data_IF_885864411256
#
_entry.id   IF_885864411256
#
_cell.length_a   1.000
_cell.length_b   1.000
_cell.length_c   1.000
_cell.angle_alpha   90.00
_cell.angle_beta   90.00
_cell.angle_gamma   90.00
#
_symmetry.space_group_name_H-M   'P 1'
#
loop_
_entity.id
_entity.type
_entity.pdbx_description
1 polymer ?
#
# COMPACT_ATOMS: atom_id res chain seq x y z
N UNK A 1 -6.31 4.11 -1.49
CA UNK A 1 -6.63 5.21 -0.50
C UNK A 1 -5.84 5.53 0.62
N UNK A 2 -5.63 6.90 0.95
CA UNK A 2 -5.01 7.49 1.88
C UNK A 2 -4.47 7.40 3.35
N UNK A 3 -3.32 7.09 3.81
CA UNK A 3 -3.52 6.30 4.91
C UNK A 3 -3.74 6.69 6.23
N UNK A 4 -4.35 8.18 6.41
CA UNK A 4 -4.73 8.42 7.52
C UNK A 4 -6.28 7.95 7.58
N UNK A 5 -6.78 7.37 6.30
CA UNK A 5 -7.90 6.91 6.73
C UNK A 5 -7.97 5.45 6.60
N UNK A 6 -6.64 4.86 6.49
CA UNK A 6 -6.23 3.17 6.48
C UNK A 6 -7.02 2.67 8.57
N UNK A 7 -6.87 3.28 9.11
CA UNK A 7 -6.86 3.15 10.23
C UNK A 7 -8.54 3.06 10.16
N UNK A 8 -9.02 3.39 9.81
CA UNK A 8 -10.83 4.13 10.15
C UNK A 8 -11.00 2.66 9.53
N UNK A 9 -10.85 2.17 8.25
CA UNK A 9 -11.35 1.13 7.39
C UNK A 9 -11.72 0.25 8.37
N UNK A 10 -12.65 -0.53 8.80
CA UNK A 10 -13.05 -1.88 9.30
C UNK A 10 -12.39 -3.02 9.49
N UNK A 11 -11.64 -3.94 10.17
CA UNK A 11 -10.87 -5.13 10.49
C UNK A 11 -11.63 -6.04 9.19
N UNK A 12 -10.43 -6.62 8.37
CA UNK A 12 -10.37 -7.77 7.44
C UNK A 12 -10.90 -7.14 6.21
N UNK A 13 -10.58 -5.53 5.99
CA UNK A 13 -11.21 -5.15 4.47
C UNK A 13 -10.00 -5.04 3.66
N UNK A 14 -10.29 -5.58 2.63
CA UNK A 14 -9.36 -5.13 1.29
C UNK A 14 -9.17 -3.76 0.68
N UNK A 15 -7.92 -2.86 1.22
CA UNK A 15 -7.93 -1.64 0.53
C UNK A 15 -6.46 -1.57 -0.44
N UNK A 16 -6.87 -0.29 -1.03
CA UNK A 16 -5.79 -0.07 -2.37
C UNK A 16 -5.23 0.94 -1.82
N UNK A 17 -3.81 1.07 -1.42
CA UNK A 17 -2.91 2.05 -0.85
C UNK A 17 -1.84 2.44 -1.61
N UNK A 18 -1.06 3.99 -2.11
CA UNK A 18 -0.37 3.83 -2.86
C UNK A 18 0.78 4.56 -1.75
N UNK A 19 2.33 4.23 -2.02
CA UNK A 19 2.89 5.43 -1.26
C UNK A 19 4.55 4.74 -1.39
N UNK A 20 5.41 5.96 -0.95
CA UNK A 20 7.06 4.96 -1.17
C UNK A 20 7.48 4.34 0.16
N UNK A 21 7.96 2.99 -0.91
CA UNK A 21 8.57 2.12 0.68
C UNK A 21 9.88 3.37 0.84
N UNK A 22 10.38 3.11 2.61
CA UNK A 22 10.57 3.92 3.01
C UNK A 22 12.17 2.88 3.43
N UNK A 23 11.21 1.50 3.69
CA UNK A 23 12.34 0.61 4.78
C UNK A 23 11.54 -0.53 4.12
N UNK A 24 12.38 -1.86 4.18
CA UNK A 24 11.58 -3.12 3.06
C UNK A 24 12.82 -3.93 3.87
N UNK A 25 11.81 -5.12 5.40
CA UNK A 25 12.73 -5.04 6.18
C UNK A 25 13.81 -6.64 5.08
N UNK A 26 14.54 -7.43 5.67
CA UNK A 26 15.07 -9.05 5.35
C UNK A 26 13.75 -10.01 4.84
N UNK A 27 13.88 -10.80 4.30
CA UNK A 27 13.15 -11.50 4.39
C UNK A 27 12.98 -12.81 5.18
N UNK A 28 11.84 -12.85 6.05
CA UNK A 28 11.77 -14.20 7.25
C UNK A 28 10.89 -15.15 6.91
N UNK A 29 10.79 -16.27 7.75
CA UNK A 29 10.14 -17.64 7.74
C UNK A 29 9.39 -17.57 8.51
N UNK A 30 7.66 -17.40 8.80
CA UNK A 30 6.89 -17.44 9.90
C UNK A 30 5.91 -18.67 9.21
N UNK A 31 5.93 -19.58 10.46
CA UNK A 31 5.52 -20.94 10.06
C UNK A 31 5.89 -21.73 8.59
N UNK A 32 6.57 -21.31 8.35
CA UNK A 32 7.33 -22.16 6.74
C UNK A 32 7.31 -21.00 5.45
N UNK A 33 6.29 -19.63 5.91
CA UNK A 33 5.76 -19.21 4.89
C UNK A 33 6.59 -17.90 4.64
N UNK A 34 7.03 -17.72 3.40
CA UNK A 34 7.87 -16.31 3.44
C UNK A 34 7.12 -15.23 3.94
N UNK A 35 7.74 -14.12 4.54
CA UNK A 35 7.02 -12.92 5.13
C UNK A 35 8.00 -11.93 5.42
N UNK A 36 7.95 -10.80 5.26
CA UNK A 36 8.71 -9.59 5.10
C UNK A 36 7.49 -8.28 5.37
N UNK A 37 8.11 -6.92 6.17
CA UNK A 37 7.58 -6.09 6.18
C UNK A 37 8.05 -5.23 5.93
N UNK A 38 7.43 -3.89 5.24
CA UNK A 38 7.77 -3.06 4.27
C UNK A 38 7.16 -1.42 5.30
N UNK A 39 7.33 -0.34 5.60
CA UNK A 39 7.15 0.82 5.81
C UNK A 39 7.24 1.94 4.43
N UNK A 40 5.71 1.76 4.61
CA UNK A 40 5.63 3.17 3.24
C UNK A 40 5.11 4.17 3.94
N UNK A 41 4.98 5.27 3.28
CA UNK A 41 5.16 6.75 3.24
C UNK A 41 4.38 7.46 2.22
N UNK A 42 3.16 7.96 2.71
CA UNK A 42 2.29 8.97 1.88
C UNK A 42 2.53 10.05 2.47
N UNK A 43 2.33 11.25 1.10
CA UNK A 43 2.24 12.81 1.64
C UNK A 43 0.93 13.63 1.46
N UNK A 44 0.14 14.06 2.86
CA UNK A 44 -0.73 14.23 3.26
C UNK A 44 -0.42 16.22 3.04
N UNK A 45 -1.17 16.56 1.98
CA UNK A 45 -1.16 18.06 1.93
C UNK A 45 -2.11 18.46 2.97
N UNK A 46 -1.95 19.31 3.76
CA UNK A 46 -3.20 20.15 4.52
C UNK A 46 -2.86 21.75 4.14
N UNK A 47 -3.67 22.18 3.58
CA UNK A 47 -4.19 23.54 3.52
C UNK A 47 -4.79 24.64 4.49
N UNK A 48 -3.86 25.39 4.48
CA UNK A 48 -4.21 26.67 5.91
C UNK A 48 -4.74 27.36 4.51
N UNK A 49 -6.08 28.72 4.72
CA UNK A 49 -6.04 29.71 4.16
C UNK A 49 -6.09 30.72 4.96
N UNK A 50 -5.29 31.89 5.00
CA UNK A 50 -4.89 32.98 5.86
C UNK A 50 -4.15 33.23 4.94
N UNK A 51 -4.20 35.12 4.49
CA UNK A 51 -3.74 35.74 3.39
C UNK A 51 -2.17 36.15 3.03
N UNK A 52 -1.70 35.20 3.42
CA UNK A 52 -0.42 34.71 2.92
C UNK A 52 -0.07 33.01 2.53
N UNK A 53 -0.28 32.77 1.54
CA UNK A 53 -0.33 31.42 1.17
C UNK A 53 0.77 30.61 1.71
N UNK A 54 0.53 29.28 2.87
CA UNK A 54 1.38 28.56 3.40
C UNK A 54 1.14 27.26 3.56
N UNK A 55 1.86 26.11 2.64
CA UNK A 55 1.37 25.00 2.39
C UNK A 55 1.67 24.16 3.42
N UNK A 56 1.11 23.27 4.44
CA UNK A 56 1.72 22.42 5.19
C UNK A 56 1.99 21.23 4.61
N UNK A 57 3.15 20.65 4.26
CA UNK A 57 3.03 18.82 4.11
C UNK A 57 3.32 18.25 5.53
N UNK A 58 2.32 17.25 5.55
CA UNK A 58 2.54 15.97 6.70
C UNK A 58 2.66 14.37 6.07
N UNK A 59 3.55 13.75 6.58
CA UNK A 59 3.82 12.78 5.95
C UNK A 59 3.38 11.31 6.76
N UNK A 60 2.34 10.79 6.23
CA UNK A 60 1.45 9.47 7.01
C UNK A 60 2.32 8.47 6.68
N UNK A 61 2.63 7.97 7.40
CA UNK A 61 3.47 5.94 7.63
C UNK A 61 2.78 5.15 8.17
N UNK A 62 2.79 4.06 7.22
CA UNK A 62 1.81 2.98 7.53
C UNK A 62 3.17 1.55 7.47
N UNK A 63 2.65 0.53 8.64
CA UNK A 63 3.59 -0.97 8.78
C UNK A 63 2.74 -1.73 7.97
N UNK A 64 3.77 -2.38 6.52
CA UNK A 64 2.70 -3.38 5.91
C UNK A 64 3.18 -4.88 5.76
N UNK A 65 2.65 -5.92 6.73
CA UNK A 65 3.47 -7.26 6.38
C UNK A 65 2.83 -7.71 4.87
N UNK A 66 3.88 -8.48 4.58
CA UNK A 66 4.04 -9.20 3.25
C UNK A 66 4.06 -10.46 2.99
N UNK A 67 3.09 -10.82 2.40
CA UNK A 67 3.21 -12.49 2.08
C UNK A 67 3.63 -12.68 1.03
N UNK A 68 5.12 -12.50 0.25
CA UNK A 68 5.36 -12.50 -1.63
C UNK A 68 4.41 -13.40 -2.19
N UNK A 69 4.33 -14.68 -1.73
CA UNK A 69 3.49 -16.21 -2.33
C UNK A 69 2.07 -15.37 -2.60
N UNK A 70 1.39 -14.64 -1.69
CA UNK A 70 0.55 -14.07 -2.25
C UNK A 70 0.33 -12.45 -2.76
N UNK A 71 1.49 -12.32 -3.25
CA UNK A 71 1.33 -11.14 -4.59
C UNK A 71 1.26 -11.30 -5.53
N UNK A 72 2.62 -12.25 -6.00
CA UNK A 72 2.38 -13.04 -7.14
C UNK A 72 0.99 -13.81 -7.49
N UNK A 73 0.65 -14.08 -6.82
CA UNK A 73 -1.05 -15.12 -7.21
C UNK A 73 -2.05 -13.74 -7.75
N UNK A 74 -1.73 -12.69 -7.18
CA UNK A 74 -2.47 -11.76 -7.23
C UNK A 74 -2.08 -10.90 -8.63
N UNK A 75 -0.93 -10.91 -9.31
CA UNK A 75 -0.40 -10.71 -10.39
C UNK A 75 -1.18 -11.23 -11.32
N UNK A 76 -0.56 -12.31 -11.25
CA UNK A 76 -0.91 -13.53 -12.43
C UNK A 76 -2.21 -13.87 -12.76
N UNK A 77 -3.47 -13.57 -12.08
CA UNK A 77 -4.60 -13.21 -11.80
C UNK A 77 -4.56 -11.72 -12.87
N UNK A 78 -4.28 -11.40 -12.07
CA UNK A 78 -4.46 -10.03 -12.94
C UNK A 78 -4.34 -9.81 -15.01
N UNK A 79 -2.63 -10.31 -14.97
CA UNK A 79 -1.92 -10.58 -16.15
C UNK A 79 -3.46 -11.40 -17.01
N UNK A 80 -3.90 -12.61 -16.17
CA UNK A 80 -4.72 -13.67 -17.01
C UNK A 80 -5.98 -12.95 -17.21
N UNK A 81 -6.40 -11.85 -16.96
CA UNK A 81 -7.82 -10.95 -16.80
C UNK A 81 -7.32 -10.21 -18.29
N UNK A 82 -6.07 -9.97 -18.14
CA UNK A 82 -5.76 -8.75 -19.34
C UNK A 82 -5.82 -9.61 -20.61
N UNK A 83 -5.54 -10.90 -20.82
CA UNK A 83 -5.46 -11.32 -21.49
C UNK A 83 -6.26 -11.49 -23.28
N UNK A 84 -5.89 -10.63 -23.95
CA UNK A 84 -6.89 -10.14 -24.99
C UNK A 84 -7.44 -11.79 -26.23
N UNK A 85 -7.21 -12.53 -25.87
CA UNK A 85 -7.00 -14.10 -26.17
C UNK A 85 -9.22 -14.91 -26.48
N UNK A 86 -9.36 -13.66 -25.63
CA UNK A 86 -10.39 -14.75 -25.04
C UNK A 86 -12.01 -14.11 -25.64
N UNK A 87 -11.73 -13.18 -27.07
CA UNK A 87 -12.83 -12.98 -27.77
C UNK A 87 -12.68 -14.15 -29.26
N UNK A 88 -12.64 -14.89 -29.44
CA UNK A 88 -12.71 -16.02 -30.57
C UNK A 88 -14.22 -16.84 -30.40
#
# INVERSE_FOLDING_TARGET
MPFHEVLQQPHKRFIDVIGIVIHLASLEHIGGRPYREAILMDSRRVIFYSNNTSFIYRWDIIVVGIWPELLQRNALRNSALHDPKSEE
#
